data_IF_385921135512
#
_entry.id   IF_385921135512
#
_cell.length_a   1.000
_cell.length_b   1.000
_cell.length_c   1.000
_cell.angle_alpha   90.00
_cell.angle_beta   90.00
_cell.angle_gamma   90.00
#
_symmetry.space_group_name_H-M   'P 1'
#
loop_
_entity.id
_entity.type
_entity.pdbx_description
1 polymer ?
#
# COMPACT_ATOMS: atom_id res chain seq x y z
N UNK A 1 0.38 -19.96 -16.47
CA UNK A 1 0.23 -19.63 -15.19
C UNK A 1 -0.14 -18.53 -14.16
N UNK A 2 -0.97 -18.11 -13.49
CA UNK A 2 -1.14 -16.87 -13.13
C UNK A 2 -0.67 -16.37 -12.15
N UNK A 3 -0.02 -15.03 -11.69
CA UNK A 3 0.87 -14.64 -11.61
C UNK A 3 0.43 -13.42 -10.45
N UNK A 4 0.39 -12.92 -9.36
CA UNK A 4 0.05 -11.54 -8.59
C UNK A 4 1.60 -11.04 -8.06
N UNK A 5 1.96 -10.02 -8.97
CA UNK A 5 2.41 -9.05 -8.57
C UNK A 5 1.92 -8.02 -8.16
N UNK A 6 2.83 -7.39 -6.19
CA UNK A 6 2.51 -6.66 -6.16
C UNK A 6 3.37 -5.17 -5.01
N UNK A 7 3.43 -4.48 -5.01
CA UNK A 7 4.18 -3.73 -4.18
C UNK A 7 3.49 -2.63 -2.95
N UNK A 8 4.28 -2.49 -1.87
CA UNK A 8 3.53 -1.54 -0.97
C UNK A 8 4.36 -1.13 -0.35
N UNK A 9 4.06 0.58 0.34
CA UNK A 9 4.52 1.60 1.02
C UNK A 9 4.19 1.50 2.06
N UNK A 10 4.99 1.85 3.15
CA UNK A 10 4.68 1.69 4.65
C UNK A 10 4.95 3.10 5.31
N UNK A 11 4.48 3.32 6.67
CA UNK A 11 4.83 4.38 7.54
C UNK A 11 6.40 4.50 7.59
N UNK A 12 7.08 3.09 7.61
CA UNK A 12 8.29 3.11 7.53
C UNK A 12 8.62 1.80 8.06
N UNK A 13 10.39 1.45 8.08
CA UNK A 13 10.99 0.18 7.73
C UNK A 13 10.95 -1.05 9.21
N UNK A 14 9.77 -0.66 10.30
CA UNK A 14 9.62 -1.46 11.37
C UNK A 14 8.66 -2.08 11.69
N UNK A 15 7.90 -2.85 10.81
CA UNK A 15 6.43 -3.51 11.49
C UNK A 15 6.19 -3.64 13.11
N UNK A 16 7.94 -4.08 14.22
CA UNK A 16 7.88 -4.27 15.23
C UNK A 16 7.45 -3.10 15.61
N UNK A 17 7.95 -1.49 15.24
CA UNK A 17 7.97 -0.74 15.95
C UNK A 17 6.39 -0.07 15.37
N UNK A 18 5.82 -0.84 15.16
CA UNK A 18 4.05 -0.41 14.37
C UNK A 18 4.08 0.01 13.69
N UNK A 19 4.51 0.27 12.48
CA UNK A 19 4.85 0.95 10.80
C UNK A 19 3.81 -0.14 10.57
N UNK A 20 3.16 1.21 9.33
CA UNK A 20 1.31 0.43 8.97
C UNK A 20 1.84 0.42 7.66
N UNK A 21 1.46 -0.56 6.56
CA UNK A 21 0.97 -0.26 5.40
C UNK A 21 -0.32 1.37 4.44
N UNK A 22 0.63 1.74 3.72
CA UNK A 22 -0.05 2.96 3.57
C UNK A 22 -0.53 3.04 1.83
N UNK A 23 0.20 2.02 1.46
CA UNK A 23 -0.73 1.94 -0.26
C UNK A 23 -0.24 0.33 -0.68
N UNK A 24 -0.87 -0.05 -1.24
CA UNK A 24 -0.87 -1.28 -2.57
C UNK A 24 -0.98 -1.30 -3.57
N UNK A 25 -0.12 -1.61 -4.29
CA UNK A 25 -0.85 -1.80 -5.82
C UNK A 25 -0.75 -3.29 -6.38
N UNK A 26 -1.04 -3.91 -6.99
CA UNK A 26 -1.22 -5.08 -7.52
C UNK A 26 -1.79 -5.45 -9.03
N UNK A 27 -0.89 -6.03 -9.83
CA UNK A 27 -1.47 -6.64 -10.95
C UNK A 27 -1.77 -7.58 -11.48
N UNK A 28 -1.80 -8.29 -12.15
CA UNK A 28 -2.07 -10.08 -12.50
C UNK A 28 -1.80 -9.99 -13.94
N UNK A 29 -0.54 -11.24 -14.18
CA UNK A 29 -0.20 -11.77 -15.13
C UNK A 29 -0.65 -13.19 -15.64
N UNK A 30 -1.06 -13.55 -16.56
CA UNK A 30 -0.88 -14.85 -16.97
C UNK A 30 0.11 -15.01 -18.22
N UNK A 31 0.42 -16.15 -17.92
CA UNK A 31 1.96 -16.43 -18.51
C UNK A 31 2.70 -15.48 -19.01
N UNK A 32 2.71 -15.04 -17.88
CA UNK A 32 3.97 -13.48 -17.96
C UNK A 32 3.21 -12.72 -18.67
N UNK A 33 2.33 -12.44 -19.12
CA UNK A 33 1.75 -11.25 -19.48
C UNK A 33 0.68 -10.26 -18.86
N UNK A 34 0.65 -9.50 -18.90
CA UNK A 34 -0.24 -8.56 -17.83
C UNK A 34 -1.79 -8.72 -18.65
N UNK A 35 -2.90 -8.96 -17.36
CA UNK A 35 -4.51 -9.23 -18.27
C UNK A 35 -5.10 -7.94 -17.86
N UNK A 36 -4.66 -6.85 -17.49
CA UNK A 36 -5.20 -5.47 -17.55
C UNK A 36 -6.21 -5.54 -16.31
N UNK A 37 -5.79 -6.56 -15.34
CA UNK A 37 -6.60 -6.87 -13.80
C UNK A 37 -5.33 -6.26 -12.88
N UNK A 38 -6.19 -5.15 -12.13
CA UNK A 38 -5.25 -4.65 -11.23
C UNK A 38 -6.25 -4.34 -10.14
N UNK A 39 -4.97 -3.73 -8.99
CA UNK A 39 -5.87 -2.83 -7.63
C UNK A 39 -4.81 -2.34 -7.10
N UNK A 40 -5.81 -0.85 -6.82
CA UNK A 40 -4.57 0.05 -6.08
C UNK A 40 -5.63 0.63 -4.76
N UNK A 41 -4.65 0.57 -3.70
CA UNK A 41 -5.75 1.53 -2.48
C UNK A 41 -4.58 2.03 -1.93
N UNK A 42 -5.12 3.21 -1.20
CA UNK A 42 -4.28 3.73 -0.37
C UNK A 42 -5.17 3.59 1.40
N UNK A 43 -3.98 4.20 2.36
CA UNK A 43 -4.99 3.95 3.58
C UNK A 43 -4.31 5.14 4.55
N UNK A 44 -5.42 5.16 5.15
CA UNK A 44 -4.70 5.85 6.71
C UNK A 44 -4.28 4.86 7.67
N UNK A 45 -3.07 5.57 7.78
CA UNK A 45 -2.11 4.76 8.90
C UNK A 45 -2.58 4.70 10.33
N UNK A 46 -3.22 5.42 10.64
CA UNK A 46 -3.76 6.24 11.64
C UNK A 46 -2.27 6.36 12.87
N UNK A 47 -1.31 7.14 12.24
CA UNK A 47 0.29 7.27 13.02
C UNK A 47 0.79 8.27 11.84
N UNK A 48 1.87 9.13 12.27
CA UNK A 48 2.18 9.80 11.73
C UNK A 48 3.48 9.06 10.60
N UNK A 49 3.91 9.48 9.61
CA UNK A 49 4.62 9.08 8.94
C UNK A 49 6.09 9.33 8.95
N UNK A 50 6.95 8.34 8.90
CA UNK A 50 8.22 8.19 9.06
C UNK A 50 8.96 9.43 7.99
N UNK A 51 9.89 10.56 8.31
CA UNK A 51 10.24 10.96 7.01
C UNK A 51 11.16 10.90 6.26
N UNK A 52 12.09 9.73 6.78
CA UNK A 52 12.31 8.88 5.66
C UNK A 52 11.69 7.84 4.56
N UNK A 53 10.69 7.48 5.23
CA UNK A 53 9.61 6.80 4.50
C UNK A 53 9.10 7.60 3.75
N UNK A 54 8.53 8.76 3.81
CA UNK A 54 7.64 9.72 3.14
C UNK A 54 9.19 10.40 1.98
N UNK A 55 10.01 10.59 2.17
CA UNK A 55 10.85 11.32 1.55
C UNK A 55 10.81 10.18 0.26
N UNK A 56 11.10 8.90 0.36
CA UNK A 56 10.85 7.64 -1.17
C UNK A 56 9.55 7.83 -1.33
N UNK A 57 8.69 7.71 -0.68
CA UNK A 57 6.87 7.67 -1.72
C UNK A 57 6.55 8.81 -1.79
N UNK A 58 6.47 9.93 -1.36
CA UNK A 58 5.96 11.61 -1.36
C UNK A 58 4.48 11.20 -0.51
N UNK A 59 3.79 10.03 0.06
CA UNK A 59 2.70 10.05 0.52
C UNK A 59 3.04 10.89 2.15
N UNK A 60 1.68 12.39 2.05
CA UNK A 60 1.93 13.16 3.51
C UNK A 60 0.60 12.10 4.31
N UNK A 61 1.02 13.02 5.61
CA UNK A 61 0.12 12.42 6.75
C UNK A 61 -1.36 13.67 5.91
N UNK A 62 -1.16 14.49 5.35
CA UNK A 62 -2.54 15.29 5.19
C UNK A 62 -3.34 14.45 4.06
N UNK A 63 -2.53 13.65 2.83
CA UNK A 63 -3.10 13.21 1.90
C UNK A 63 -3.59 11.88 2.28
N UNK A 64 -3.06 11.18 3.24
CA UNK A 64 -3.46 9.83 4.16
C UNK A 64 -4.73 10.10 4.84
N UNK A 65 -5.01 11.01 5.64
CA UNK A 65 -6.00 11.28 6.45
C UNK A 65 -7.41 11.32 6.25
N UNK A 66 -7.89 11.12 4.90
CA UNK A 66 -9.39 10.53 4.79
C UNK A 66 -9.09 9.60 3.78
N UNK A 67 -8.10 8.72 4.21
CA UNK A 67 -8.27 7.17 3.26
C UNK A 67 -8.75 6.35 4.57
N UNK A 68 -9.47 4.96 3.66
CA UNK A 68 -9.71 4.55 4.56
C UNK A 68 -8.95 3.71 5.32
N UNK A 69 -9.23 3.15 6.60
CA UNK A 69 -8.14 2.11 7.32
C UNK A 69 -7.91 0.61 6.17
N UNK A 70 -6.73 0.27 6.77
CA UNK A 70 -6.26 -1.02 6.23
C UNK A 70 -7.58 -2.42 6.16
N UNK A 71 -7.78 -2.38 7.48
CA UNK A 71 -8.93 -3.30 8.03
C UNK A 71 -10.52 -3.24 7.01
N UNK A 72 -10.55 -1.64 6.69
CA UNK A 72 -11.93 -1.66 6.05
C UNK A 72 -11.81 -2.24 4.54
N UNK A 73 -10.51 -2.39 3.94
CA UNK A 73 -10.17 -2.75 2.64
C UNK A 73 -9.69 -4.29 2.57
N UNK A 74 -9.21 -4.60 3.47
CA UNK A 74 -8.72 -5.92 3.02
C UNK A 74 -9.60 -6.90 2.53
N UNK A 75 -10.87 -6.88 2.79
CA UNK A 75 -11.84 -7.53 2.04
C UNK A 75 -11.58 -7.48 0.61
N UNK A 76 -11.03 -6.70 0.23
CA UNK A 76 -10.86 -6.70 -1.31
C UNK A 76 -9.70 -7.13 -2.05
N UNK A 77 -8.60 -7.24 -0.93
CA UNK A 77 -7.80 -8.04 -1.58
C UNK A 77 -7.95 -9.25 -2.18
#
# INVERSE_FOLDING_TARGET
MREIVFDTETTGLSPASGDRMVEIGCIELVNRVETGNSFHAYFNPERPMDPAAQEVHGLSDAFLANKPLFEDKVEEL
#
